data_IF_263567912130
#
_entry.id   IF_263567912130
#
_cell.length_a   1.000
_cell.length_b   1.000
_cell.length_c   1.000
_cell.angle_alpha   90.00
_cell.angle_beta   90.00
_cell.angle_gamma   90.00
#
_symmetry.space_group_name_H-M   'P 1'
#
loop_
_entity.id
_entity.type
_entity.pdbx_description
1 polymer ?
#
# COMPACT_ATOMS: atom_id res chain seq x y z
N UNK A 1 -30.23 -8.65 6.01
CA UNK A 1 -30.75 -10.03 6.48
C UNK A 1 -29.44 -10.79 6.43
N UNK A 2 -28.51 -10.96 6.49
CA UNK A 2 -27.09 -11.55 6.65
C UNK A 2 -27.01 -11.98 7.99
N UNK A 3 -27.10 -10.82 9.08
CA UNK A 3 -27.20 -10.88 10.59
C UNK A 3 -28.13 -11.82 11.18
N UNK A 4 -29.79 -12.59 10.61
CA UNK A 4 -30.22 -13.44 10.96
C UNK A 4 -29.98 -14.53 11.37
N UNK A 5 -29.26 -15.00 10.16
CA UNK A 5 -28.93 -16.07 9.88
C UNK A 5 -27.64 -16.97 11.25
N UNK A 6 -26.79 -15.96 11.09
CA UNK A 6 -25.95 -16.65 12.20
C UNK A 6 -25.76 -16.43 14.08
N UNK A 7 -27.46 -15.33 13.96
CA UNK A 7 -27.62 -15.83 15.40
C UNK A 7 -28.39 -16.95 15.80
N UNK A 8 -28.95 -17.84 14.34
CA UNK A 8 -29.93 -19.26 14.95
C UNK A 8 -28.43 -19.99 14.91
N UNK A 9 -27.78 -19.96 14.35
CA UNK A 9 -26.58 -21.15 14.37
C UNK A 9 -25.54 -21.03 15.93
N UNK A 10 -25.93 -19.97 16.47
CA UNK A 10 -25.02 -19.45 18.02
C UNK A 10 -25.90 -20.23 18.88
N UNK A 11 -27.27 -20.52 18.63
CA UNK A 11 -28.06 -20.65 20.17
C UNK A 11 -28.33 -21.69 20.51
N UNK A 12 -28.03 -22.20 21.59
CA UNK A 12 -28.32 -23.47 22.10
C UNK A 12 -29.64 -24.00 21.90
N UNK A 13 -29.61 -25.24 21.78
CA UNK A 13 -31.04 -25.95 21.08
C UNK A 13 -31.65 -26.72 22.54
N UNK A 14 -31.09 -26.07 23.70
CA UNK A 14 -31.78 -26.71 25.13
C UNK A 14 -32.59 -25.42 25.44
N UNK A 15 -31.71 -24.47 25.55
CA UNK A 15 -32.49 -22.78 26.44
C UNK A 15 -32.64 -22.29 25.18
N UNK A 16 -32.91 -22.37 23.78
CA UNK A 16 -32.68 -21.28 22.72
C UNK A 16 -32.20 -20.20 23.07
N UNK A 17 -31.01 -20.19 23.74
CA UNK A 17 -30.71 -18.58 24.04
C UNK A 17 -28.91 -18.91 22.90
N UNK A 18 -28.42 -17.80 23.17
CA UNK A 18 -27.01 -17.56 22.36
C UNK A 18 -26.23 -18.23 23.62
N UNK A 19 -25.05 -19.26 23.32
CA UNK A 19 -24.45 -20.13 23.89
C UNK A 19 -23.60 -19.35 25.13
N UNK A 20 -23.86 -20.19 26.37
CA UNK A 20 -22.67 -19.79 27.68
C UNK A 20 -22.31 -21.19 27.78
N UNK A 21 -20.76 -20.88 27.75
CA UNK A 21 -20.10 -21.25 28.21
C UNK A 21 -20.42 -22.74 27.90
N UNK A 22 -20.32 -22.54 26.46
CA UNK A 22 -20.71 -24.20 25.06
C UNK A 22 -19.49 -25.19 25.49
N UNK A 23 -19.83 -26.21 25.36
CA UNK A 23 -19.44 -27.62 25.40
C UNK A 23 -19.90 -28.43 24.06
N UNK A 24 -18.57 -29.12 23.53
CA UNK A 24 -19.00 -30.00 22.10
C UNK A 24 -18.85 -31.23 22.56
N UNK A 25 -19.97 -31.92 22.47
CA UNK A 25 -19.98 -33.95 22.66
C UNK A 25 -18.95 -34.45 21.48
N UNK A 26 -18.52 -35.36 21.84
CA UNK A 26 -18.07 -36.50 20.79
C UNK A 26 -18.50 -36.18 19.32
N UNK A 27 -19.60 -36.46 19.77
CA UNK A 27 -21.03 -36.33 18.18
C UNK A 27 -20.58 -35.15 17.38
N UNK A 28 -20.31 -34.46 17.99
CA UNK A 28 -20.93 -32.97 17.42
C UNK A 28 -21.16 -31.79 17.79
N UNK A 29 -22.65 -31.98 18.41
CA UNK A 29 -23.30 -31.38 18.79
C UNK A 29 -22.68 -30.60 20.13
N UNK A 30 -23.10 -29.07 19.94
CA UNK A 30 -22.91 -28.52 21.17
C UNK A 30 -24.33 -27.96 22.22
N UNK A 31 -23.79 -27.58 22.78
CA UNK A 31 -24.47 -27.16 24.21
C UNK A 31 -24.20 -26.05 25.35
N UNK A 32 -24.82 -25.43 25.80
CA UNK A 32 -24.12 -24.59 26.46
C UNK A 32 -24.22 -25.69 28.31
N UNK A 33 -22.99 -25.94 28.97
CA UNK A 33 -22.34 -26.85 29.64
C UNK A 33 -23.37 -26.94 30.86
N UNK A 34 -24.13 -25.75 31.44
CA UNK A 34 -24.87 -26.20 32.50
C UNK A 34 -26.79 -27.27 31.29
N UNK A 35 -26.54 -26.76 30.91
CA UNK A 35 -28.24 -27.47 29.92
C UNK A 35 -27.81 -28.90 29.89
N UNK A 36 -26.92 -29.57 29.01
CA UNK A 36 -26.05 -30.51 28.92
C UNK A 36 -25.86 -31.56 30.21
N UNK A 37 -25.33 -30.92 31.23
CA UNK A 37 -25.79 -31.14 32.55
C UNK A 37 -27.01 -31.91 33.31
N UNK A 38 -28.10 -30.50 32.84
CA UNK A 38 -28.83 -30.94 33.63
C UNK A 38 -29.42 -32.11 32.77
N UNK A 39 -29.55 -31.96 31.23
CA UNK A 39 -30.11 -33.45 30.86
C UNK A 39 -29.45 -34.56 31.54
N UNK A 40 -28.39 -34.37 31.32
CA UNK A 40 -27.52 -36.19 31.99
C UNK A 40 -28.12 -36.23 33.68
N UNK A 41 -28.09 -35.44 34.41
CA UNK A 41 -28.37 -35.49 36.01
C UNK A 41 -29.86 -36.11 35.75
N UNK A 42 -31.00 -35.62 34.68
CA UNK A 42 -32.38 -36.50 34.60
C UNK A 42 -32.00 -37.88 33.96
N UNK A 43 -31.67 -37.79 32.90
CA UNK A 43 -31.19 -39.62 32.43
C UNK A 43 -30.60 -39.98 33.69
N UNK A 44 -29.51 -39.72 34.45
CA UNK A 44 -29.08 -40.70 35.17
C UNK A 44 -30.27 -40.95 36.34
N UNK A 45 -31.12 -40.11 36.67
CA UNK A 45 -32.39 -40.56 37.59
C UNK A 45 -33.19 -41.16 36.97
N UNK A 46 -33.47 -41.52 35.47
CA UNK A 46 -34.42 -42.62 35.04
C UNK A 46 -33.58 -43.89 34.84
N UNK A 47 -32.24 -44.01 35.46
CA UNK A 47 -31.37 -45.53 35.39
C UNK A 47 -31.21 -45.15 33.68
N UNK A 48 -31.43 -44.22 32.84
CA UNK A 48 -31.00 -43.91 31.25
C UNK A 48 -29.17 -44.03 30.92
N UNK A 49 -28.99 -43.98 29.94
CA UNK A 49 -27.18 -43.95 29.88
C UNK A 49 -27.27 -42.32 28.98
N UNK A 50 -26.32 -42.00 29.73
CA UNK A 50 -26.31 -40.45 29.08
C UNK A 50 -25.97 -40.39 27.44
N UNK A 51 -27.13 -39.58 27.23
CA UNK A 51 -26.70 -39.40 25.39
C UNK A 51 -26.84 -38.22 24.91
N UNK A 52 -26.45 -38.01 23.72
CA UNK A 52 -27.31 -36.63 22.55
C UNK A 52 -27.96 -36.29 22.79
N UNK A 53 -28.97 -35.14 23.37
CA UNK A 53 -29.98 -34.84 22.79
C UNK A 53 -31.14 -34.79 21.23
N UNK A 54 -29.85 -34.45 20.33
CA UNK A 54 -30.32 -34.45 18.91
C UNK A 54 -29.92 -36.00 18.48
N UNK A 55 -28.58 -36.17 18.03
CA UNK A 55 -28.51 -37.23 17.52
C UNK A 55 -28.66 -38.78 18.49
N UNK A 56 -28.76 -38.52 19.78
CA UNK A 56 -29.34 -39.90 20.20
C UNK A 56 -28.30 -40.82 20.69
N UNK A 57 -27.01 -40.66 20.35
CA UNK A 57 -25.70 -41.43 20.39
C UNK A 57 -25.42 -41.68 21.90
N UNK A 58 -25.45 -42.66 22.67
CA UNK A 58 -25.41 -43.18 23.74
C UNK A 58 -23.45 -42.85 24.26
N UNK A 59 -23.31 -42.75 25.44
CA UNK A 59 -22.23 -42.76 26.05
C UNK A 59 -22.04 -43.89 27.39
N UNK A 60 -20.97 -44.56 27.04
CA UNK A 60 -21.17 -45.67 28.06
C UNK A 60 -21.06 -45.47 29.86
N UNK A 61 -20.11 -44.03 29.82
CA UNK A 61 -19.78 -43.41 31.20
C UNK A 61 -19.79 -41.27 30.85
N UNK A 62 -20.53 -41.08 31.50
CA UNK A 62 -20.41 -39.11 31.43
C UNK A 62 -19.03 -38.79 30.84
N UNK A 63 -18.89 -38.27 29.72
CA UNK A 63 -17.62 -37.44 29.25
C UNK A 63 -17.58 -36.31 29.84
N UNK A 64 -16.14 -35.84 30.15
CA UNK A 64 -15.68 -34.79 30.93
C UNK A 64 -16.12 -33.72 29.59
N UNK A 65 -16.69 -32.90 29.88
CA UNK A 65 -17.14 -31.30 29.27
C UNK A 65 -15.94 -30.24 29.16
N UNK A 66 -15.31 -30.99 28.16
CA UNK A 66 -14.65 -29.62 27.88
C UNK A 66 -15.18 -28.55 27.07
N UNK A 67 -14.66 -27.13 27.41
CA UNK A 67 -14.73 -26.17 26.86
C UNK A 67 -14.95 -25.69 25.20
N UNK A 68 -15.86 -25.40 24.56
CA UNK A 68 -15.33 -24.94 23.17
C UNK A 68 -14.83 -23.27 23.15
N UNK A 69 -13.95 -22.96 24.01
CA UNK A 69 -13.85 -21.48 23.30
C UNK A 69 -13.71 -21.43 22.07
N UNK A 70 -13.83 -21.72 21.04
CA UNK A 70 -14.00 -20.56 19.88
C UNK A 70 -15.19 -20.61 19.62
N UNK A 71 -16.08 -21.35 20.24
CA UNK A 71 -17.73 -21.41 19.90
C UNK A 71 -18.22 -20.07 20.61
N UNK A 72 -17.40 -19.98 22.33
CA UNK A 72 -18.22 -18.88 23.56
C UNK A 72 -17.41 -18.14 22.38
N UNK A 73 -16.13 -17.35 22.84
CA UNK A 73 -15.92 -16.50 21.72
C UNK A 73 -16.62 -15.98 20.45
N UNK A 74 -17.26 -16.56 19.80
CA UNK A 74 -18.24 -16.37 18.78
C UNK A 74 -19.62 -15.40 19.28
N UNK A 75 -20.00 -16.52 19.97
CA UNK A 75 -21.12 -16.01 20.52
C UNK A 75 -21.18 -14.74 21.36
N UNK A 76 -20.33 -14.64 22.19
CA UNK A 76 -19.88 -13.66 23.20
C UNK A 76 -19.69 -12.13 22.19
N UNK A 77 -19.76 -12.40 20.80
CA UNK A 77 -19.57 -11.34 19.83
C UNK A 77 -21.21 -11.04 19.55
N UNK A 78 -22.00 -11.90 19.80
CA UNK A 78 -23.41 -11.42 19.45
C UNK A 78 -24.69 -11.62 20.59
N UNK A 79 -23.74 -11.97 21.65
CA UNK A 79 -24.55 -11.15 23.06
C UNK A 79 -24.49 -9.60 22.97
N UNK A 80 -25.98 -9.31 23.28
CA UNK A 80 -26.28 -7.64 22.57
C UNK A 80 -25.25 -7.12 24.26
N UNK A 81 -24.05 -6.60 23.50
CA UNK A 81 -23.49 -5.32 24.00
C UNK A 81 -24.55 -4.34 24.03
N UNK A 82 -25.44 -4.10 25.27
CA UNK A 82 -26.24 -3.04 25.65
C UNK A 82 -24.95 -1.76 25.68
N UNK A 83 -24.82 -1.02 24.28
CA UNK A 83 -24.21 0.48 24.84
C UNK A 83 -24.48 1.23 25.27
N UNK A 84 -23.84 1.61 26.68
CA UNK A 84 -23.57 2.45 27.90
C UNK A 84 -23.33 1.19 28.91
N UNK A 85 -22.08 1.05 29.14
CA UNK A 85 -21.35 0.86 30.20
C UNK A 85 -21.32 -1.22 30.43
N UNK A 86 -20.32 -1.51 30.02
CA UNK A 86 -20.08 -3.16 29.51
C UNK A 86 -19.71 -3.21 31.79
N UNK A 87 -20.91 -3.32 32.17
CA UNK A 87 -21.29 -4.11 33.40
C UNK A 87 -21.49 -5.57 32.83
N UNK A 88 -20.89 -6.52 34.10
CA UNK A 88 -20.73 -8.09 34.52
C UNK A 88 -21.92 -8.17 34.36
N UNK A 89 -23.02 -8.89 34.23
CA UNK A 89 -24.63 -9.15 34.61
C UNK A 89 -24.56 -9.68 36.03
N UNK A 90 -25.07 -8.75 37.15
CA UNK A 90 -24.84 -9.02 38.72
C UNK A 90 -26.14 -10.07 38.99
N UNK A 91 -25.80 -11.11 39.70
CA UNK A 91 -27.31 -11.83 39.75
C UNK A 91 -27.57 -11.43 41.32
N UNK A 92 -29.20 -11.65 42.18
CA UNK A 92 -29.54 -11.28 43.27
C UNK A 92 -29.17 -12.94 43.95
N UNK A 93 -28.20 -12.50 45.20
CA UNK A 93 -27.64 -13.75 46.14
C UNK A 93 -28.55 -14.11 46.65
N UNK A 94 -30.13 -13.83 46.54
CA UNK A 94 -31.07 -14.48 47.64
C UNK A 94 -32.09 -15.26 46.72
N UNK A 95 -31.96 -15.09 45.72
CA UNK A 95 -33.19 -15.73 44.01
C UNK A 95 -32.51 -17.30 43.94
N UNK A 96 -33.50 -17.97 43.56
CA UNK A 96 -33.01 -19.22 42.68
C UNK A 96 -34.57 -19.81 42.17
N UNK A 97 -34.27 -19.58 40.85
CA UNK A 97 -33.41 -19.18 39.72
C UNK A 97 -33.13 -17.85 40.13
N UNK A 98 -31.85 -17.29 39.73
CA UNK A 98 -30.93 -16.08 39.15
C UNK A 98 -31.69 -15.41 38.66
N UNK A 99 -32.01 -14.61 39.59
CA UNK A 99 -32.91 -12.91 39.01
C UNK A 99 -31.63 -11.97 39.40
N UNK A 100 -31.70 -11.52 37.72
CA UNK A 100 -30.94 -9.93 37.84
C UNK A 100 -30.84 -8.60 39.58
N UNK A 101 -30.01 -8.83 39.75
CA UNK A 101 -29.61 -7.34 40.80
C UNK A 101 -29.97 -6.45 40.21
N UNK A 102 -30.81 -5.69 40.86
CA UNK A 102 -31.00 -4.13 40.80
C UNK A 102 -30.10 -2.95 41.87
N UNK A 103 -29.88 -3.56 42.52
CA UNK A 103 -28.81 -2.66 43.81
C UNK A 103 -27.89 -3.76 44.41
N UNK A 104 -27.04 -3.40 44.88
CA UNK A 104 -25.84 -3.63 46.03
C UNK A 104 -26.42 -3.10 47.54
N UNK A 105 -26.08 -3.80 48.47
CA UNK A 105 -26.28 -3.40 49.64
C UNK A 105 -24.39 -3.57 50.57
N UNK A 106 -24.42 -2.50 50.90
CA UNK A 106 -22.25 -1.85 50.88
C UNK A 106 -22.69 -2.75 52.53
N UNK A 107 -23.20 -2.80 53.37
CA UNK A 107 -23.00 -3.32 54.56
C UNK A 107 -24.02 -4.73 54.76
N UNK A 108 -24.79 -5.43 53.89
CA UNK A 108 -24.97 -6.59 53.66
C UNK A 108 -23.68 -7.39 53.00
N UNK A 109 -22.93 -6.51 52.11
CA UNK A 109 -21.84 -7.16 50.94
C UNK A 109 -23.08 -7.95 49.99
N UNK A 110 -24.21 -7.60 49.83
CA UNK A 110 -25.36 -8.97 48.72
C UNK A 110 -25.71 -8.06 47.81
N UNK A 111 -26.07 -8.58 46.74
CA UNK A 111 -26.66 -7.99 45.69
C UNK A 111 -27.92 -8.22 45.45
N UNK A 112 -28.85 -7.40 45.09
CA UNK A 112 -30.52 -8.05 45.63
C UNK A 112 -31.14 -7.02 44.12
N UNK A 113 -32.22 -8.48 43.96
CA UNK A 113 -32.97 -8.17 43.17
C UNK A 113 -34.29 -7.03 43.39
N UNK A 114 -35.27 -6.32 42.33
CA UNK A 114 -35.80 -5.21 42.50
C UNK A 114 -37.20 -5.79 44.08
N UNK A 115 -37.48 -6.99 43.88
CA UNK A 115 -38.12 -7.92 45.49
C UNK A 115 -37.48 -8.05 46.47
N UNK A 116 -36.42 -8.15 46.62
CA UNK A 116 -35.37 -8.12 47.73
C UNK A 116 -34.96 -6.27 48.29
N UNK A 117 -34.83 -5.79 47.32
CA UNK A 117 -34.74 -4.77 47.63
C UNK A 117 -35.86 -3.80 48.23
N UNK A 118 -37.00 -3.82 47.77
CA UNK A 118 -37.92 -3.61 48.51
C UNK A 118 -38.59 -4.20 49.87
N UNK A 119 -37.91 -5.08 50.22
CA UNK A 119 -37.99 -5.90 51.52
C UNK A 119 -36.88 -5.39 52.54
N UNK A 120 -35.89 -4.95 51.91
CA UNK A 120 -34.61 -4.68 52.39
C UNK A 120 -34.45 -3.45 52.79
N UNK A 121 -35.38 -2.54 52.09
CA UNK A 121 -35.01 -0.71 52.51
C UNK A 121 -36.06 -0.31 53.29
N UNK A 122 -35.92 -0.81 54.68
CA UNK A 122 -36.65 -0.76 55.84
C UNK A 122 -35.91 -0.46 57.06
N UNK A 123 -34.63 0.40 56.64
CA UNK A 123 -33.81 0.62 57.52
C UNK A 123 -32.73 1.33 57.24
N UNK A 124 -32.95 2.75 57.73
CA UNK A 124 -32.17 3.51 56.76
C UNK A 124 -30.84 3.32 56.81
N UNK A 125 -29.74 2.21 57.81
CA UNK A 125 -28.65 2.66 57.85
C UNK A 125 -28.10 1.70 56.80
N UNK A 126 -28.77 0.59 55.92
CA UNK A 126 -28.54 0.36 54.30
C UNK A 126 -28.07 1.22 53.33
N UNK A 127 -26.99 1.46 52.86
CA UNK A 127 -26.82 2.12 51.70
C UNK A 127 -26.91 0.73 50.59
N UNK A 128 -27.54 1.42 49.57
CA UNK A 128 -27.76 0.51 48.36
C UNK A 128 -27.28 1.71 47.15
N UNK A 129 -26.48 0.84 46.63
CA UNK A 129 -25.81 1.33 45.08
C UNK A 129 -26.08 0.43 43.75
N UNK A 130 -25.79 1.01 42.88
CA UNK A 130 -25.66 0.44 41.72
C UNK A 130 -25.11 -1.69 41.63
N UNK A 131 -25.23 -2.23 41.35
CA UNK A 131 -24.95 -3.43 41.42
C UNK A 131 -23.49 -3.61 41.03
N UNK A 132 -22.61 -4.39 42.12
CA UNK A 132 -21.13 -4.44 42.05
C UNK A 132 -20.77 -5.48 42.75
N UNK A 133 -19.88 -6.43 42.24
CA UNK A 133 -19.12 -7.40 42.77
C UNK A 133 -18.31 -6.89 43.89
N UNK A 134 -17.85 -5.14 43.79
CA UNK A 134 -16.42 -5.23 44.36
C UNK A 134 -16.53 -4.44 46.03
N UNK A 135 -17.39 -5.01 46.98
CA UNK A 135 -17.62 -4.67 48.25
C UNK A 135 -16.37 -4.25 48.89
N UNK A 136 -15.18 -5.07 48.90
CA UNK A 136 -14.32 -5.12 49.69
C UNK A 136 -13.35 -3.82 49.68
N UNK A 137 -13.37 -2.74 48.46
CA UNK A 137 -12.49 -1.84 48.44
C UNK A 137 -13.34 -0.72 48.39
N UNK A 138 -14.67 -0.61 48.95
CA UNK A 138 -15.42 0.21 49.58
C UNK A 138 -15.28 0.72 51.50
N UNK A 139 -14.77 -0.78 51.84
CA UNK A 139 -14.44 -0.01 53.31
C UNK A 139 -12.87 0.02 53.55
N UNK A 140 -12.56 0.69 54.36
CA UNK A 140 -10.98 0.85 55.04
C UNK A 140 -11.13 -0.03 55.90
N UNK A 141 -9.56 -0.48 55.24
CA UNK A 141 -8.97 -1.63 55.39
C UNK A 141 -8.37 -1.52 56.89
N UNK A 142 -8.52 -0.47 57.69
CA UNK A 142 -7.91 -0.70 59.29
C UNK A 142 -9.84 -0.36 59.95
N UNK A 143 -10.62 0.03 59.71
CA UNK A 143 -11.60 0.08 60.65
C UNK A 143 -12.91 -0.22 59.83
N UNK A 144 -12.51 -1.03 58.64
CA UNK A 144 -13.70 -1.91 58.47
C UNK A 144 -15.17 -1.19 57.89
N UNK A 145 -15.14 0.43 58.49
CA UNK A 145 -16.13 0.83 57.84
C UNK A 145 -15.36 1.38 56.71
N UNK A 146 -17.34 2.05 55.90
CA UNK A 146 -17.25 2.96 54.58
C UNK A 146 -16.48 3.67 54.37
N UNK A 147 -15.87 3.60 53.19
CA UNK A 147 -14.93 4.88 52.67
C UNK A 147 -16.23 5.89 52.54
N UNK A 148 -16.34 7.46 53.07
CA UNK A 148 -17.26 8.35 52.49
C UNK A 148 -16.42 9.85 52.60
N UNK A 149 -14.86 10.01 52.77
CA UNK A 149 -14.29 10.99 52.33
C UNK A 149 -13.10 10.74 51.69
N UNK A 150 -12.53 11.94 51.06
CA UNK A 150 -11.17 11.70 50.35
C UNK A 150 -10.53 12.88 51.28
N UNK A 151 -9.05 12.75 51.63
CA UNK A 151 -7.76 13.47 52.05
C UNK A 151 -7.24 13.88 50.81
N UNK A 152 -7.13 14.63 50.69
CA UNK A 152 -6.60 15.74 49.19
C UNK A 152 -5.40 16.02 49.79
N UNK A 153 -4.42 15.61 50.67
CA UNK A 153 -3.14 16.05 51.07
C UNK A 153 -2.28 14.18 50.47
N UNK A 154 -3.43 13.36 51.34
CA UNK A 154 -2.73 12.34 51.07
C UNK A 154 -2.94 11.18 49.70
N UNK A 155 -4.41 11.90 49.17
CA UNK A 155 -4.88 11.41 47.54
C UNK A 155 -4.93 10.15 47.59
N UNK A 156 -6.25 10.07 49.13
CA UNK A 156 -6.43 8.49 49.41
C UNK A 156 -8.28 8.49 49.91
N UNK A 157 -8.94 7.22 49.50
CA UNK A 157 -10.02 7.77 50.27
C UNK A 157 -10.17 7.10 51.37
N UNK A 158 -10.88 7.71 52.74
CA UNK A 158 -10.62 7.16 54.03
C UNK A 158 -12.60 7.33 54.37
N UNK A 159 -12.47 6.56 55.82
CA UNK A 159 -13.70 6.96 56.63
C UNK A 159 -13.93 7.82 57.79
N UNK A 160 -14.63 7.86 58.44
CA UNK A 160 -15.44 8.76 58.89
C UNK A 160 -14.21 8.75 60.07
N UNK A 161 -13.50 7.33 60.96
CA UNK A 161 -12.75 7.22 62.16
C UNK A 161 -11.44 7.59 61.97
N UNK A 162 -10.88 7.19 60.13
CA UNK A 162 -9.74 7.92 60.03
C UNK A 162 -9.36 9.27 59.74
N UNK A 163 -10.21 10.35 59.88
CA UNK A 163 -10.58 11.16 60.31
C UNK A 163 -10.46 12.32 61.64
N UNK A 164 -11.27 11.40 62.30
CA UNK A 164 -11.52 11.77 63.62
C UNK A 164 -10.37 11.52 64.77
N UNK A 165 -9.81 10.48 64.47
CA UNK A 165 -9.20 10.09 65.24
C UNK A 165 -8.23 8.66 65.25
N UNK A 166 -8.00 8.67 63.80
CA UNK A 166 -7.26 8.24 62.79
C UNK A 166 -5.95 9.03 62.62
N UNK A 167 -5.30 8.46 62.11
CA UNK A 167 -3.67 9.30 61.04
C UNK A 167 -4.28 10.09 60.08
N UNK A 168 -5.40 10.36 59.80
CA UNK A 168 -5.99 11.42 58.73
C UNK A 168 -6.32 12.66 59.46
N UNK A 169 -5.79 12.58 60.69
CA UNK A 169 -6.46 13.82 61.67
C UNK A 169 -6.22 14.85 61.66
N UNK A 170 -6.37 16.04 61.50
CA UNK A 170 -6.56 17.28 61.17
C UNK A 170 -5.94 17.95 59.72
N UNK A 171 -6.21 16.63 58.96
CA UNK A 171 -6.00 16.74 57.04
C UNK A 171 -6.55 17.49 57.04
N UNK A 172 -6.74 18.12 55.54
CA UNK A 172 -7.70 19.21 54.57
C UNK A 172 -8.59 17.45 54.00
N UNK A 173 -10.04 17.44 53.95
CA UNK A 173 -10.55 16.22 53.89
C UNK A 173 -12.02 16.98 53.17
N UNK A 174 -12.28 16.32 51.72
CA UNK A 174 -13.36 16.58 51.13
C UNK A 174 -14.57 14.88 51.05
N UNK A 175 -15.83 15.36 51.27
CA UNK A 175 -16.77 14.78 50.45
C UNK A 175 -16.40 13.49 49.21
N UNK A 176 -16.36 12.25 49.32
CA UNK A 176 -15.82 11.62 48.36
C UNK A 176 -17.02 12.01 47.07
N UNK A 177 -18.03 12.29 47.10
CA UNK A 177 -18.72 13.11 46.28
C UNK A 177 -18.86 14.23 45.22
N UNK A 178 -17.95 15.13 46.07
CA UNK A 178 -17.51 16.15 45.68
C UNK A 178 -15.78 16.34 44.96
N UNK A 179 -15.16 15.21 46.03
CA UNK A 179 -13.74 15.37 44.81
C UNK A 179 -13.63 14.35 44.01
N UNK A 180 -14.84 13.45 43.48
CA UNK A 180 -15.15 12.86 42.13
C UNK A 180 -15.84 13.68 41.28
N UNK A 181 -16.46 14.38 41.74
CA UNK A 181 -17.10 16.01 41.14
C UNK A 181 -15.85 16.35 39.91
N UNK A 182 -15.12 16.97 40.96
CA UNK A 182 -13.88 17.63 40.64
C UNK A 182 -13.24 17.20 39.89
N UNK A 183 -12.21 15.52 40.34
CA UNK A 183 -12.00 14.93 39.68
C UNK A 183 -12.81 14.51 37.97
N UNK A 184 -13.51 14.18 37.80
CA UNK A 184 -14.52 13.97 36.55
C UNK A 184 -14.14 15.52 35.87
N UNK A 185 -14.67 16.62 36.58
CA UNK A 185 -14.44 17.26 35.57
C UNK A 185 -13.13 18.01 35.32
N UNK A 186 -11.95 17.73 35.86
CA UNK A 186 -10.59 17.46 35.14
C UNK A 186 -10.44 16.76 34.24
N UNK A 187 -10.85 15.88 33.92
CA UNK A 187 -10.70 14.41 32.99
C UNK A 187 -11.73 14.98 31.86
N UNK A 188 -12.86 15.51 32.06
CA UNK A 188 -13.74 16.06 30.77
C UNK A 188 -12.72 16.87 29.97
N UNK A 189 -12.36 18.10 31.22
CA UNK A 189 -11.26 19.16 30.30
C UNK A 189 -10.16 18.45 29.33
N UNK A 190 -9.34 17.28 29.96
CA UNK A 190 -8.41 16.67 29.11
C UNK A 190 -8.91 16.13 28.21
N UNK A 191 -10.06 15.46 28.43
CA UNK A 191 -10.53 14.75 27.58
C UNK A 191 -11.31 15.87 25.93
N UNK A 192 -11.60 16.66 26.08
CA UNK A 192 -12.11 17.74 25.60
C UNK A 192 -10.54 18.11 24.94
N UNK A 193 -9.63 18.55 25.36
CA UNK A 193 -8.64 18.75 25.15
C UNK A 193 -7.49 18.07 23.66
N UNK A 194 -7.97 16.62 24.18
CA UNK A 194 -6.98 15.73 23.63
C UNK A 194 -7.88 15.01 22.26
N UNK A 195 -9.50 15.40 22.65
CA UNK A 195 -9.92 15.03 21.20
C UNK A 195 -9.75 16.11 20.58
N UNK A 196 -10.06 17.56 20.78
CA UNK A 196 -9.59 18.44 19.85
C UNK A 196 -8.17 18.42 19.32
N UNK A 197 -7.13 18.19 19.76
CA UNK A 197 -5.39 17.84 19.18
C UNK A 197 -5.64 16.49 17.92
N UNK A 198 -6.46 15.50 18.22
CA UNK A 198 -7.04 14.34 17.37
C UNK A 198 -7.44 15.11 16.25
N UNK A 199 -8.41 15.69 16.50
CA UNK A 199 -9.10 16.45 15.18
C UNK A 199 -8.77 17.52 14.18
N UNK A 200 -7.54 17.98 14.81
CA UNK A 200 -6.89 18.83 14.24
C UNK A 200 -5.65 18.05 13.74
N UNK A 201 -5.07 17.29 14.04
CA UNK A 201 -4.44 15.90 13.45
C UNK A 201 -4.72 15.04 12.26
N UNK A 202 -6.21 14.97 12.64
CA UNK A 202 -7.20 14.43 11.28
C UNK A 202 -7.23 15.34 10.32
N UNK A 203 -7.51 16.79 10.38
CA UNK A 203 -8.16 17.28 8.94
C UNK A 203 -6.28 17.70 8.34
N UNK A 204 -5.05 18.12 9.27
CA UNK A 204 -4.21 18.24 8.53
C UNK A 204 -3.57 16.95 8.04
N UNK A 205 -3.91 15.56 8.44
CA UNK A 205 -3.51 14.55 7.59
C UNK A 205 -4.13 14.43 6.72
N UNK A 206 -5.87 14.31 6.35
CA UNK A 206 -6.36 14.60 5.25
C UNK A 206 -6.07 15.50 4.32
N UNK A 207 -5.73 16.66 4.52
CA UNK A 207 -5.24 17.96 3.65
C UNK A 207 -4.04 17.67 2.93
N UNK A 208 -3.22 16.57 3.47
CA UNK A 208 -1.48 16.73 2.97
C UNK A 208 -1.90 15.37 2.39
N UNK A 209 -3.33 14.46 2.51
CA UNK A 209 -3.63 13.39 1.34
C UNK A 209 -4.33 13.94 0.36
N UNK A 210 -4.89 14.69 0.25
CA UNK A 210 -5.40 15.64 -0.54
C UNK A 210 -3.90 16.53 -1.72
N UNK A 211 -3.34 17.26 -0.94
CA UNK A 211 -2.11 17.83 -1.72
C UNK A 211 -1.16 16.52 -2.21
N UNK A 212 -1.45 15.61 -1.84
CA UNK A 212 -0.52 14.30 -2.23
C UNK A 212 -1.00 14.17 -3.98
N UNK A 213 -2.29 13.68 -3.70
CA UNK A 213 -2.94 13.43 -4.92
C UNK A 213 -2.82 14.42 -5.91
N UNK A 214 -2.87 15.98 -5.39
CA UNK A 214 -2.82 16.94 -6.27
C UNK A 214 -1.28 16.79 -7.28
N UNK A 215 -0.01 16.88 -6.25
CA UNK A 215 0.95 16.72 -6.86
C UNK A 215 1.08 15.60 -7.54
N UNK A 216 0.85 14.19 -7.16
CA UNK A 216 0.95 12.78 -8.08
C UNK A 216 0.34 13.30 -9.72
N UNK A 217 -0.88 14.10 -9.72
CA UNK A 217 -1.66 14.43 -10.88
C UNK A 217 -0.97 15.02 -11.64
N UNK A 218 -0.37 16.40 -11.33
CA UNK A 218 0.66 17.82 -11.53
C UNK A 218 1.67 16.78 -12.93
N UNK A 219 2.25 16.06 -11.86
CA UNK A 219 3.55 15.54 -12.08
C UNK A 219 3.18 14.47 -13.26
N UNK A 220 2.73 13.76 -13.25
CA UNK A 220 1.50 12.89 -14.39
C UNK A 220 1.65 13.97 -15.94
N UNK A 221 0.82 14.85 -15.39
CA UNK A 221 0.52 15.54 -16.52
C UNK A 221 1.61 15.79 -17.16
N UNK A 222 2.86 16.98 -16.04
CA UNK A 222 3.96 17.47 -16.88
C UNK A 222 4.54 16.30 -17.74
N UNK A 223 4.87 15.20 -16.94
CA UNK A 223 5.85 13.76 -17.73
C UNK A 223 4.46 13.47 -19.27
N UNK A 224 3.13 13.53 -18.95
CA UNK A 224 2.31 13.34 -20.38
C UNK A 224 3.02 14.66 -21.23
N UNK A 225 2.64 15.50 -20.94
CA UNK A 225 3.27 17.14 -21.90
C UNK A 225 5.04 16.86 -22.24
N UNK A 226 5.74 16.27 -21.50
CA UNK A 226 6.83 15.75 -22.11
C UNK A 226 7.11 15.07 -23.35
N UNK A 227 6.72 13.91 -22.55
CA UNK A 227 6.27 12.69 -23.72
C UNK A 227 5.40 13.55 -25.26
N UNK A 228 4.59 14.49 -25.27
CA UNK A 228 4.01 14.61 -26.34
C UNK A 228 5.00 15.86 -27.02
N UNK A 229 5.37 16.17 -26.67
CA UNK A 229 6.51 17.36 -26.72
C UNK A 229 7.58 16.34 -27.51
N UNK A 230 8.19 15.27 -27.45
CA UNK A 230 9.48 14.56 -27.48
C UNK A 230 8.21 13.49 -28.53
N UNK A 231 7.54 13.41 -28.79
CA UNK A 231 6.92 12.44 -30.08
C UNK A 231 7.11 13.44 -31.30
N UNK A 232 6.40 14.99 -31.07
CA UNK A 232 6.99 15.63 -31.91
C UNK A 232 8.18 15.97 -32.88
N UNK A 233 8.64 16.23 -31.86
CA UNK A 233 10.14 16.02 -32.05
C UNK A 233 11.19 14.76 -32.91
N UNK A 234 10.72 13.83 -32.77
CA UNK A 234 10.88 12.21 -33.41
C UNK A 234 10.42 12.22 -34.44
N UNK A 235 8.85 13.12 -34.92
CA UNK A 235 8.14 12.89 -35.94
C UNK A 235 8.49 13.76 -37.18
N UNK A 236 9.29 15.54 -36.30
CA UNK A 236 10.01 16.21 -37.16
C UNK A 236 11.32 15.39 -37.85
N UNK A 237 12.16 15.30 -36.88
CA UNK A 237 13.24 14.28 -37.59
C UNK A 237 13.40 12.80 -38.17
N UNK A 238 12.24 12.55 -38.21
CA UNK A 238 11.89 11.57 -39.59
C UNK A 238 11.64 12.05 -40.45
N UNK A 239 10.81 13.31 -40.73
CA UNK A 239 10.44 14.01 -41.56
C UNK A 239 11.70 14.32 -42.52
N UNK A 240 12.64 14.79 -41.84
CA UNK A 240 13.60 15.34 -42.28
C UNK A 240 15.04 14.78 -43.14
N UNK A 241 14.95 13.11 -42.22
CA UNK A 241 15.39 11.85 -42.57
C UNK A 241 14.85 11.63 -43.89
N UNK A 242 13.50 11.25 -44.02
CA UNK A 242 12.75 11.00 -45.11
C UNK A 242 12.88 11.64 -46.28
N UNK A 243 12.95 13.23 -46.37
CA UNK A 243 13.32 14.18 -47.23
C UNK A 243 14.88 14.38 -47.63
N UNK A 244 15.79 13.72 -46.93
CA UNK A 244 16.99 13.87 -47.09
C UNK A 244 17.54 12.40 -48.50
N UNK A 245 17.00 11.24 -47.65
CA UNK A 245 16.89 10.03 -48.67
C UNK A 245 16.33 10.20 -49.24
N UNK A 246 14.88 11.00 -50.01
CA UNK A 246 14.42 11.29 -50.97
C UNK A 246 15.43 12.21 -52.21
N UNK A 247 15.77 13.29 -51.61
CA UNK A 247 16.81 14.00 -52.07
C UNK A 247 18.22 13.08 -52.82
N UNK A 248 18.86 12.40 -52.19
CA UNK A 248 20.03 11.13 -52.70
C UNK A 248 19.37 10.63 -53.55
N UNK A 249 18.36 9.58 -53.27
CA UNK A 249 18.01 8.80 -54.54
C UNK A 249 17.49 9.36 -55.28
N UNK A 250 17.22 10.29 -55.88
CA UNK A 250 17.01 11.24 -57.33
C UNK A 250 17.55 11.53 -57.66
N UNK A 251 18.97 12.33 -56.99
CA UNK A 251 20.18 13.12 -57.73
C UNK A 251 20.88 11.64 -58.01
N UNK A 252 21.16 10.04 -57.46
CA UNK A 252 21.30 9.19 -57.68
C UNK A 252 20.86 8.52 -58.95
N UNK A 253 19.76 8.53 -59.00
CA UNK A 253 18.38 8.42 -60.24
C UNK A 253 19.17 9.06 -61.64
N UNK A 254 19.09 10.54 -61.06
CA UNK A 254 19.90 11.35 -62.30
C UNK A 254 21.16 11.24 -62.98
N UNK A 255 22.02 11.03 -62.35
CA UNK A 255 23.26 10.55 -62.31
C UNK A 255 23.27 9.17 -63.02
N UNK A 256 22.38 8.16 -62.50
CA UNK A 256 22.38 6.70 -63.22
C UNK A 256 21.59 6.92 -64.73
N UNK A 257 20.72 7.89 -64.88
CA UNK A 257 20.03 7.95 -66.14
C UNK A 257 21.25 8.57 -67.32
N UNK A 258 21.78 9.76 -66.65
CA UNK A 258 22.81 10.01 -67.66
C UNK A 258 24.05 9.33 -68.03
N UNK A 259 24.75 8.20 -66.78
CA UNK A 259 25.91 7.29 -67.16
C UNK A 259 25.07 6.36 -68.36
N UNK A 260 23.62 5.59 -68.30
CA UNK A 260 23.15 5.01 -69.05
C UNK A 260 23.03 5.02 -70.53
N UNK A 261 22.67 6.99 -70.40
CA UNK A 261 22.60 6.96 -71.88
C UNK A 261 23.86 7.54 -72.61
N UNK A 262 24.86 7.57 -71.87
CA UNK A 262 26.39 7.65 -72.19
C UNK A 262 26.83 5.96 -72.75
N UNK A 263 26.58 5.28 -71.83
CA UNK A 263 26.78 3.55 -71.70
C UNK A 263 26.07 3.15 -73.37
N UNK A 264 24.58 3.12 -73.60
CA UNK A 264 24.07 3.32 -74.83
C UNK A 264 24.95 3.77 -75.84
N UNK A 265 24.88 5.16 -75.93
CA UNK A 265 25.76 5.77 -77.39
C UNK A 265 27.02 4.87 -77.60
N UNK A 266 27.86 4.46 -76.81
CA UNK A 266 28.76 3.87 -76.48
C UNK A 266 29.06 2.37 -77.49
N UNK A 267 28.13 1.74 -76.96
CA UNK A 267 27.38 0.45 -77.48
C UNK A 267 27.17 0.73 -78.80
N UNK A 268 26.20 1.56 -79.11
CA UNK A 268 26.11 1.46 -80.55
C UNK A 268 27.28 1.86 -81.56
N UNK A 269 27.97 2.78 -81.13
CA UNK A 269 29.65 3.42 -81.58
C UNK A 269 30.36 1.77 -81.83
N UNK A 270 30.39 0.96 -80.69
CA UNK A 270 30.96 -0.26 -80.54
C UNK A 270 30.04 -1.06 -81.97
N UNK A 271 29.08 -1.27 -81.90
CA UNK A 271 28.62 -2.26 -82.59
C UNK A 271 28.60 -1.28 -84.46
N UNK A 272 28.84 -0.29 -84.96
CA UNK A 272 28.93 0.20 -85.93
C UNK A 272 30.21 -0.05 -86.46
N UNK A 273 31.49 0.17 -85.21
CA UNK A 273 32.70 0.13 -85.33
C UNK A 273 33.08 -1.72 -85.56
N UNK A 274 32.43 -2.93 -84.82
CA UNK A 274 32.30 -4.29 -84.74
C UNK A 274 31.87 -4.88 -87.03
N UNK A 275 30.61 -4.07 -87.11
CA UNK A 275 30.38 -4.16 -88.44
C UNK A 275 31.16 -3.62 -89.41
N UNK A 276 31.55 -2.47 -89.24
CA UNK A 276 32.55 -2.18 -90.03
C UNK A 276 34.05 -3.12 -90.52
N UNK A 277 34.69 -3.30 -89.17
CA UNK A 277 35.36 -4.42 -89.13
C UNK A 277 35.44 -5.83 -89.67
N UNK A 278 33.91 -6.45 -89.29
CA UNK A 278 33.57 -7.78 -90.26
C UNK A 278 33.95 -7.26 -91.90
N UNK A 279 33.43 -6.44 -92.43
CA UNK A 279 32.84 -5.79 -93.65
C UNK A 279 34.53 -5.82 -94.19
N UNK A 280 35.22 -5.32 -94.03
CA UNK A 280 36.41 -5.05 -94.26
C UNK A 280 37.17 -6.36 -94.21
N UNK A 281 36.94 -7.48 -92.70
CA UNK A 281 37.67 -8.94 -92.66
C UNK A 281 37.06 -9.74 -93.59
N UNK A 282 35.79 -9.50 -94.25
CA UNK A 282 35.27 -10.07 -95.18
C UNK A 282 35.89 -9.91 -96.60
N UNK A 283 35.64 -8.68 -96.84
CA UNK A 283 37.00 -8.25 -97.70
C UNK A 283 37.84 -8.59 -98.73
N UNK A 284 38.93 -8.74 -97.04
CA UNK A 284 40.50 -8.58 -96.88
C UNK A 284 40.07 -10.63 -97.38
N UNK A 285 39.05 -11.21 -96.66
CA UNK A 285 39.41 -12.48 -97.57
C UNK A 285 38.76 -12.89 -98.83
N UNK A 286 38.07 -12.19 -99.53
CA UNK A 286 37.96 -12.39 -100.58
C UNK A 286 38.90 -12.85 -101.99
N UNK A 287 38.16 -13.72 -102.72
CA UNK A 287 39.10 -14.31 -103.80
C UNK A 287 39.41 -13.82 -105.06
N UNK A 288 38.44 -12.76 -105.27
CA UNK A 288 38.17 -11.79 -106.36
C UNK A 288 38.67 -10.44 -106.43
N UNK A 289 40.15 -10.24 -106.85
CA UNK A 289 40.85 -8.68 -106.74
C UNK A 289 39.92 -7.70 -107.33
N UNK A 290 38.88 -7.87 -108.36
CA UNK A 290 37.93 -7.19 -109.20
C UNK A 290 36.97 -5.98 -107.97
N UNK A 291 36.53 -6.82 -107.57
CA UNK A 291 35.53 -6.98 -106.14
C UNK A 291 36.09 -6.04 -104.83
N UNK A 292 37.02 -6.60 -104.52
CA UNK A 292 38.18 -5.90 -103.41
C UNK A 292 38.67 -4.27 -103.98
N UNK A 293 38.84 -4.17 -105.33
CA UNK A 293 39.70 -2.95 -106.03
C UNK A 293 38.43 -1.62 -106.37
N UNK A 294 36.89 -2.29 -106.42
CA UNK A 294 35.49 -1.40 -106.40
C UNK A 294 35.13 -0.88 -105.58
N UNK A 295 35.00 -1.20 -104.22
CA UNK A 295 34.78 -0.62 -102.96
C UNK A 295 35.14 0.80 -102.94
N UNK A 296 34.17 1.76 -102.48
CA UNK A 296 34.76 3.17 -102.31
C UNK A 296 35.29 3.44 -100.74
N UNK A 297 36.39 4.30 -100.55
CA UNK A 297 37.27 4.64 -99.51
C UNK A 297 35.68 5.49 -98.53
N UNK A 298 34.85 5.53 -98.97
CA UNK A 298 33.52 6.30 -97.89
C UNK A 298 33.37 5.60 -96.67
N UNK A 299 34.55 4.26 -96.01
CA UNK A 299 34.08 3.72 -94.47
C UNK A 299 35.41 3.63 -94.08
N UNK A 300 36.56 3.82 -94.27
CA UNK A 300 37.89 4.15 -94.16
C UNK A 300 38.40 5.78 -94.06
N UNK A 301 38.19 6.35 -94.60
CA UNK A 301 38.61 7.86 -94.87
C UNK A 301 38.76 8.70 -93.26
N UNK A 302 38.07 7.95 -92.45
CA UNK A 302 37.55 8.80 -91.36
C UNK A 302 38.74 8.55 -89.90
N UNK A 303 39.49 7.36 -89.96
CA UNK A 303 40.44 7.34 -89.18
C UNK A 303 42.20 7.34 -89.88
N UNK A 304 42.12 8.31 -90.70
CA UNK A 304 43.88 8.77 -90.91
C UNK A 304 43.81 9.67 -91.38
N UNK A 305 43.99 10.74 -90.64
CA UNK A 305 43.93 12.13 -90.14
C UNK A 305 45.27 12.12 -89.42
N UNK A 306 46.88 12.37 -90.28
CA UNK A 306 47.97 12.88 -89.69
C UNK A 306 48.79 12.19 -90.23
N UNK A 307 49.76 12.59 -90.64
CA UNK A 307 50.97 11.92 -91.72
C UNK A 307 52.25 10.97 -90.41
N UNK A 308 52.44 9.88 -90.57
CA UNK A 308 53.79 9.42 -90.35
C UNK A 308 54.26 8.41 -90.91
N UNK A 309 55.54 8.28 -91.77
CA UNK A 309 55.95 7.45 -92.90
C UNK A 309 56.39 6.39 -91.92
N UNK A 310 56.36 5.09 -92.42
CA UNK A 310 56.91 4.11 -92.14
C UNK A 310 58.76 3.86 -91.50
N UNK A 311 58.94 3.75 -90.17
CA UNK A 311 60.26 3.24 -90.20
C UNK A 311 60.07 2.29 -89.32
N UNK A 312 60.86 1.00 -89.46
CA UNK A 312 60.97 -0.08 -89.06
C UNK A 312 61.16 -0.09 -87.68
N UNK A 313 60.64 -0.90 -86.75
CA UNK A 313 61.04 -1.26 -85.63
C UNK A 313 60.49 -1.31 -84.26
N UNK A 314 60.22 -2.31 -83.50
CA UNK A 314 59.77 -2.74 -82.12
C UNK A 314 58.55 -1.95 -81.72
N UNK A 315 57.33 -3.03 -81.16
CA UNK A 315 56.80 -3.14 -80.33
C UNK A 315 57.08 -2.18 -78.91
N UNK A 316 56.05 -1.35 -78.88
CA UNK A 316 55.65 -0.39 -77.82
C UNK A 316 54.63 -0.22 -77.35
N UNK A 317 54.10 -0.75 -76.82
CA UNK A 317 52.26 -0.68 -76.22
C UNK A 317 52.17 0.92 -75.96
N UNK A 318 50.93 1.30 -76.81
CA UNK A 318 51.01 3.08 -76.69
C UNK A 318 49.19 2.87 -76.57
N UNK A 319 48.49 2.63 -75.65
CA UNK A 319 47.51 3.20 -75.11
C UNK A 319 47.27 4.48 -75.16
N UNK A 320 46.67 5.00 -76.65
CA UNK A 320 46.33 6.28 -77.11
C UNK A 320 44.54 6.70 -76.30
N UNK A 321 44.70 6.87 -75.13
CA UNK A 321 43.41 7.23 -74.47
C UNK A 321 42.96 8.04 -75.25
N UNK A 322 40.94 8.13 -76.01
CA UNK A 322 40.56 8.93 -76.39
C UNK A 322 39.68 9.84 -75.64
N UNK A 323 40.14 11.59 -75.24
CA UNK A 323 39.70 12.17 -74.14
C UNK A 323 38.13 12.37 -74.34
N UNK A 324 37.44 11.51 -73.37
CA UNK A 324 36.53 11.41 -72.78
C UNK A 324 36.41 12.42 -71.71
N UNK A 325 35.59 13.94 -71.93
CA UNK A 325 36.27 14.60 -71.03
C UNK A 325 34.92 14.47 -70.26
N UNK A 326 35.85 13.92 -68.77
CA UNK A 326 34.88 13.97 -67.37
C UNK A 326 34.52 15.35 -67.38
N UNK A 327 34.24 16.23 -67.34
CA UNK A 327 33.63 17.54 -67.40
C UNK A 327 32.18 17.15 -66.28
N UNK A 328 31.42 16.35 -66.46
CA UNK A 328 30.28 16.83 -65.33
C UNK A 328 30.06 15.20 -63.90
N UNK A 329 31.47 14.65 -64.02
CA UNK A 329 31.10 13.69 -62.90
C UNK A 329 31.44 14.32 -61.31
N UNK A 330 32.15 15.77 -61.81
CA UNK A 330 32.60 15.88 -60.23
C UNK A 330 31.91 16.86 -59.19
N UNK A 331 30.78 17.49 -60.31
CA UNK A 331 29.44 18.37 -59.82
C UNK A 331 28.31 17.98 -58.64
N UNK A 332 28.69 16.28 -58.88
CA UNK A 332 27.67 15.68 -58.28
C UNK A 332 27.80 16.00 -56.84
N UNK A 333 28.75 15.79 -55.82
CA UNK A 333 28.97 15.95 -54.63
C UNK A 333 28.69 17.25 -54.19
N UNK A 334 29.20 18.19 -54.74
CA UNK A 334 28.69 19.67 -54.66
C UNK A 334 27.26 20.08 -54.52
N UNK A 335 26.75 19.43 -55.35
CA UNK A 335 25.12 19.75 -55.71
C UNK A 335 24.46 19.11 -54.16
N UNK A 336 24.82 18.14 -54.17
CA UNK A 336 24.30 17.10 -53.00
C UNK A 336 24.86 17.78 -51.26
N UNK A 337 26.24 18.36 -51.32
CA UNK A 337 26.17 19.25 -50.26
C UNK A 337 25.64 20.63 -50.32
N UNK A 338 24.96 20.93 -51.50
CA UNK A 338 24.29 22.60 -51.46
C UNK A 338 22.79 22.17 -51.03
N UNK A 339 22.47 20.78 -51.60
CA UNK A 339 20.82 20.83 -51.14
C UNK A 339 21.18 20.55 -49.75
N UNK A 340 21.81 19.74 -49.38
CA UNK A 340 22.35 19.46 -47.76
C UNK A 340 22.28 20.81 -47.14
N UNK A 341 22.72 21.84 -47.06
CA UNK A 341 23.33 22.90 -46.38
C UNK A 341 22.21 23.91 -46.50
N UNK A 342 21.30 23.62 -47.76
CA UNK A 342 19.94 24.64 -47.91
C UNK A 342 18.78 24.03 -46.41
N UNK A 343 18.52 22.59 -46.93
CA UNK A 343 17.60 21.52 -45.64
C UNK A 343 18.19 22.09 -44.10
N UNK A 344 19.61 21.96 -44.11
CA UNK A 344 20.00 22.15 -42.59
C UNK A 344 19.54 23.53 -42.21
N UNK A 345 19.76 24.68 -43.36
CA UNK A 345 19.76 26.34 -43.62
C UNK A 345 18.39 26.62 -42.86
N UNK A 346 17.36 25.54 -43.48
CA UNK A 346 15.59 25.53 -43.35
C UNK A 346 15.46 25.59 -42.26
N UNK A 347 16.15 24.49 -41.34
CA UNK A 347 15.78 24.11 -40.01
C UNK A 347 16.36 25.42 -39.04
N UNK A 348 17.81 26.01 -38.80
CA UNK A 348 17.75 27.20 -38.14
C UNK A 348 16.91 28.15 -38.37
N UNK A 349 16.61 28.26 -39.43
CA UNK A 349 15.94 29.47 -39.21
C UNK A 349 14.20 29.25 -38.60
N UNK A 350 13.52 28.09 -38.54
CA UNK A 350 12.76 27.72 -37.82
C UNK A 350 12.77 27.49 -36.43
N UNK A 351 14.16 27.44 -35.88
CA UNK A 351 14.67 27.52 -34.64
C UNK A 351 14.51 28.91 -34.34
N UNK A 352 14.70 30.10 -34.85
CA UNK A 352 14.52 31.40 -34.42
C UNK A 352 13.17 31.77 -34.37
N UNK A 353 12.22 31.04 -34.79
CA UNK A 353 10.85 31.33 -35.04
C UNK A 353 10.21 31.12 -34.17
N UNK A 354 10.79 29.82 -33.47
CA UNK A 354 10.00 28.86 -32.23
C UNK A 354 10.67 29.53 -30.76
N UNK A 355 10.20 30.15 -30.27
CA UNK A 355 10.21 31.07 -28.95
C UNK A 355 9.39 30.05 -28.02
N UNK A 356 9.92 29.38 -27.04
CA UNK A 356 9.15 28.97 -26.09
C UNK A 356 8.39 29.97 -25.28
N UNK A 357 7.15 29.08 -25.48
CA UNK A 357 6.19 30.07 -23.94
C UNK A 357 6.85 29.71 -23.06
N UNK A 358 6.75 30.94 -22.23
CA UNK A 358 7.07 31.36 -20.72
C UNK A 358 6.41 30.61 -19.65
N UNK A 359 6.69 29.53 -18.81
CA UNK A 359 6.22 29.05 -18.46
C UNK A 359 6.92 29.10 -16.74
N UNK A 360 6.04 30.51 -16.59
CA UNK A 360 6.91 30.89 -14.77
C UNK A 360 5.65 29.96 -13.87
N UNK A 361 6.56 29.02 -13.79
CA UNK A 361 5.69 27.59 -12.60
C UNK A 361 7.05 28.31 -11.15
N UNK A 362 6.72 29.31 -10.85
CA UNK A 362 6.87 29.74 -9.74
C UNK A 362 6.48 28.74 -8.78
N UNK A 363 7.15 27.81 -8.31
CA UNK A 363 6.00 27.07 -7.32
C UNK A 363 7.20 27.39 -6.02
N UNK A 364 6.50 28.44 -5.57
CA UNK A 364 6.42 28.76 -3.63
C UNK A 364 6.54 27.61 -2.68
N UNK A 365 7.85 26.73 -2.52
CA UNK A 365 7.87 26.32 -1.74
C UNK A 365 8.70 26.62 -0.42
N UNK A 366 8.35 27.67 -0.35
CA UNK A 366 8.84 28.43 0.86
C UNK A 366 7.46 28.95 1.60
N UNK A 367 7.19 28.46 2.55
CA UNK A 367 7.14 28.75 3.88
C UNK A 367 6.57 27.56 4.85
N UNK A 368 7.68 26.69 5.17
CA UNK A 368 7.53 25.06 6.12
C UNK A 368 7.81 26.08 7.46
N UNK A 369 6.66 26.34 8.48
CA UNK A 369 7.16 26.79 9.63
C UNK A 369 7.08 25.12 10.20
N UNK A 370 8.17 24.89 10.28
CA UNK A 370 8.86 23.90 11.22
C UNK A 370 8.49 24.33 12.73
N UNK A 371 7.47 24.82 13.01
CA UNK A 371 7.25 24.66 14.61
C UNK A 371 6.37 23.94 14.93
N UNK A 372 6.84 22.30 15.57
CA UNK A 372 5.97 21.53 16.53
C UNK A 372 6.26 22.66 17.89
N UNK A 373 5.64 23.59 18.10
CA UNK A 373 5.74 24.17 19.35
C UNK A 373 4.47 22.91 19.83
N UNK A 374 5.38 22.30 20.56
CA UNK A 374 4.28 21.26 21.63
C UNK A 374 4.09 22.73 22.97
N UNK A 375 2.82 23.20 23.09
CA UNK A 375 2.36 24.14 23.89
C UNK A 375 1.91 23.11 25.33
N UNK A 376 2.98 23.55 26.24
CA UNK A 376 2.50 22.42 27.35
C UNK A 376 1.30 22.93 27.44
N UNK A 377 0.08 21.80 27.64
CA UNK A 377 -0.71 21.94 28.41
C UNK A 377 -0.90 23.01 29.66
N UNK A 378 -1.89 23.74 29.86
CA UNK A 378 -1.94 24.48 31.11
C UNK A 378 -1.83 23.15 32.12
N UNK A 379 -0.79 22.78 33.00
CA UNK A 379 -0.45 21.74 34.04
C UNK A 379 -0.68 23.06 35.19
N UNK A 380 -1.88 23.18 35.83
CA UNK A 380 -2.47 23.82 37.08
C UNK A 380 -1.35 22.75 37.82
N UNK A 381 0.00 24.03 38.67
CA UNK A 381 0.76 23.09 39.20
C UNK A 381 -0.04 23.67 40.57
N UNK A 382 -0.91 22.63 41.59
CA UNK A 382 -1.10 22.80 42.42
C UNK A 382 -0.99 21.14 43.08
N UNK A 383 0.44 21.09 43.99
CA UNK A 383 0.70 20.18 44.42
C UNK A 383 0.94 18.74 44.22
N UNK A 384 2.40 18.12 43.41
CA UNK A 384 2.61 16.79 43.16
C UNK A 384 2.61 16.18 44.30
N UNK A 385 2.05 14.73 44.34
CA UNK A 385 2.48 14.09 45.10
C UNK A 385 1.75 12.41 43.82
N UNK A 386 2.98 11.64 43.86
CA UNK A 386 3.10 10.31 42.92
C UNK A 386 2.14 9.48 42.97
N UNK A 387 1.39 8.99 42.49
CA UNK A 387 0.61 7.84 42.47
C UNK A 387 0.58 6.92 41.02
N UNK A 388 2.07 5.83 42.02
CA UNK A 388 2.06 4.52 40.74
C UNK A 388 0.77 4.08 41.84
N UNK A 389 -0.05 3.12 40.37
CA UNK A 389 -0.56 2.18 40.48
C UNK A 389 -0.14 0.83 40.97
N UNK A 390 0.13 0.62 42.05
CA UNK A 390 0.42 -0.88 42.14
C UNK A 390 -0.93 -1.64 42.60
N UNK A 391 -1.08 -2.73 42.27
CA UNK A 391 -1.77 -3.56 42.38
C UNK A 391 -1.91 -4.68 43.02
N UNK A 392 -1.27 -4.46 44.39
CA UNK A 392 -0.48 -6.16 44.85
C UNK A 392 -2.11 -6.75 45.39
N UNK A 393 -2.28 -7.90 44.80
CA UNK A 393 -2.62 -9.04 45.49
C UNK A 393 -1.78 -9.72 46.42
N UNK A 394 -2.16 -10.05 47.80
CA UNK A 394 -1.91 -10.98 48.31
C UNK A 394 -2.11 -12.26 48.63
N UNK A 395 -0.80 -13.29 48.23
CA UNK A 395 -1.02 -14.56 48.39
C UNK A 395 -0.34 -14.69 49.55
N UNK A 396 -0.82 -15.84 50.87
CA UNK A 396 0.61 -16.57 51.81
C UNK A 396 0.06 -17.74 51.80
N UNK A 397 1.34 -18.21 52.20
CA UNK A 397 2.16 -19.99 52.69
C UNK A 397 1.99 -20.78 51.64
N UNK A 398 3.20 -21.76 51.50
CA UNK A 398 4.08 -21.88 52.65
C UNK A 398 5.17 -22.32 52.37
N UNK A 399 6.50 -22.61 53.01
CA UNK A 399 7.72 -22.78 52.99
C UNK A 399 7.79 -24.36 53.14
N UNK A 400 8.71 -24.94 52.24
CA UNK A 400 9.32 -26.27 52.48
C UNK A 400 11.14 -25.95 51.91
N UNK A 401 11.89 -25.55 52.79
CA UNK A 401 13.20 -26.33 52.51
C UNK A 401 13.45 -26.97 51.72
N UNK A 402 14.54 -27.04 50.90
CA UNK A 402 15.96 -27.86 51.14
C UNK A 402 17.19 -27.54 49.95
N UNK A 403 17.91 -27.33 50.95
CA UNK A 403 19.82 -26.90 50.19
C UNK A 403 19.99 -28.11 49.24
N UNK A 404 20.79 -27.10 48.15
CA UNK A 404 21.87 -27.58 47.51
C UNK A 404 22.82 -26.94 46.51
N UNK A 405 23.59 -26.13 46.91
CA UNK A 405 25.10 -26.20 46.65
C UNK A 405 24.95 -25.33 44.59
N UNK A 406 25.48 -24.55 44.11
CA UNK A 406 27.17 -24.39 44.00
C UNK A 406 27.40 -24.78 42.49
N UNK A 407 27.18 -24.58 41.25
CA UNK A 407 28.28 -23.94 40.83
C UNK A 407 28.23 -23.67 39.41
N UNK A 408 29.22 -22.50 38.82
CA UNK A 408 29.12 -21.77 37.49
C UNK A 408 30.32 -22.08 36.57
N UNK A 409 30.09 -22.94 35.47
CA UNK A 409 30.96 -22.61 34.35
C UNK A 409 30.66 -22.70 33.16
N UNK A 410 30.42 -21.58 32.60
CA UNK A 410 31.46 -21.13 32.55
C UNK A 410 31.98 -21.81 30.87
N UNK A 411 32.20 -21.32 29.69
CA UNK A 411 32.51 -21.46 28.19
C UNK A 411 33.93 -22.13 28.32
N UNK A 412 34.40 -23.33 27.38
CA UNK A 412 35.47 -23.04 26.41
C UNK A 412 35.34 -23.78 25.74
N UNK A 413 35.45 -23.95 24.34
CA UNK A 413 35.87 -24.56 23.44
C UNK A 413 36.07 -26.38 23.00
N UNK A 414 36.00 -26.66 22.24
CA UNK A 414 36.45 -27.55 21.21
C UNK A 414 35.17 -29.04 20.59
#
# INVERSE_FOLDING_TARGET
MAAAGVREELTCPLCREIYTDPVTLLCGHSYCRVCIRKTWDWQEGIEEKPSCPECREQFSRRPPLRRNLRLNNLAESFLPIDSEQGGVRIFCSYCEPFVSATKSCLLCEASLCDYHVRKHNKSEEHLLMEPTTCFGERKCSVHKKILEYYCTEDGVCICASCCLVGEHRGHKVELLSEASEKKQEQLRNVLYGLTSMKDRADRRMQSLQERRIIVQGNAAKEKQQALALIEVIREYLQTLEDKLMRVISQEETCHLQILSKRIEKLEIKQDELSSKIRHIEELCNMADPLTVLQERESDGAEFYGVDEKPNEGRIGDNTNEFPVSEQNLGLAPQKLLRRLYEILGGIRRQEDKASLPDTNVATSLDSLPENITESPLPLNRQDSSSLDFSVTSGASGRSVNNTGHLESLKDTDS
#
